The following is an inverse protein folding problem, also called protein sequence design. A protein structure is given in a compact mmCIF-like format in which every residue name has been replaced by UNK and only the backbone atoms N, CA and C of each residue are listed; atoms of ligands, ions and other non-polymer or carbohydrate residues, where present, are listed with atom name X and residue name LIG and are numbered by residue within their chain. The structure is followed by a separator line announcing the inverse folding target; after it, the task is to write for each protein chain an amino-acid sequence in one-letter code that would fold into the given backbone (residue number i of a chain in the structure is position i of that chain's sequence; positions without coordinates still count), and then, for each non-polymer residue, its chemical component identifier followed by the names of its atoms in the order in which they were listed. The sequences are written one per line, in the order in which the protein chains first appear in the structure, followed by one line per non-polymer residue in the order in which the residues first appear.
data_IF_376630037121
#
_entry.id   IF_376630037121
#
_cell.length_a   1.000
_cell.length_b   1.000
_cell.length_c   1.000
_cell.angle_alpha   90.00
_cell.angle_beta   90.00
_cell.angle_gamma   90.00
#
_symmetry.space_group_name_H-M   'P 1'
#
loop_
_entity.id
_entity.type
_entity.pdbx_description
1 polymer ?
#
# COMPACT_ATOMS: atom_id res chain seq x y z
N UNK A 1 -11.89 -2.34 -16.82
CA UNK A 1 -12.10 -3.14 -16.36
C UNK A 1 -11.58 -4.44 -15.12
N UNK A 2 -10.34 -4.25 -15.97
CA UNK A 2 -9.09 -5.68 -14.68
C UNK A 2 -9.01 -4.59 -13.90
N UNK A 3 -8.82 -3.76 -13.69
CA UNK A 3 -8.65 -2.76 -12.30
C UNK A 3 -9.29 -2.97 -11.46
N UNK A 4 -10.71 -2.68 -11.58
CA UNK A 4 -11.41 -2.72 -10.88
C UNK A 4 -12.06 -4.71 -10.43
N UNK A 5 -11.54 -5.54 -11.20
CA UNK A 5 -11.68 -7.00 -10.74
C UNK A 5 -10.65 -6.77 -9.38
N UNK A 6 -8.92 -6.56 -9.87
CA UNK A 6 -7.95 -6.79 -8.96
C UNK A 6 -8.51 -5.63 -7.46
N UNK A 7 -9.19 -4.53 -7.54
CA UNK A 7 -9.30 -3.73 -6.13
C UNK A 7 -10.91 -4.92 -5.86
N UNK A 8 -11.46 -5.77 -6.56
CA UNK A 8 -12.84 -5.96 -5.44
C UNK A 8 -12.34 -7.23 -5.01
N UNK A 9 -11.62 -7.90 -5.73
CA UNK A 9 -10.42 -9.25 -4.84
C UNK A 9 -9.85 -9.12 -3.49
N UNK A 10 -8.95 -7.60 -4.03
CA UNK A 10 -8.49 -7.06 -2.43
C UNK A 10 -9.73 -6.60 -1.37
N UNK A 11 -10.50 -6.00 -1.63
CA UNK A 11 -11.94 -5.85 -0.74
C UNK A 11 -12.06 -6.97 -0.15
N UNK A 12 -12.58 -8.15 -0.75
CA UNK A 12 -13.51 -9.08 -0.28
C UNK A 12 -12.09 -10.24 0.58
N UNK A 13 -10.73 -10.06 -0.04
CA UNK A 13 -10.20 -10.67 0.94
C UNK A 13 -9.77 -9.74 1.76
N UNK A 14 -9.85 -8.89 1.93
CA UNK A 14 -9.87 -7.74 3.66
C UNK A 14 -10.89 -8.28 4.05
N UNK A 15 -12.25 -8.39 3.72
CA UNK A 15 -13.39 -8.72 4.33
C UNK A 15 -13.22 -10.15 5.00
N UNK A 16 -12.53 -10.79 4.19
CA UNK A 16 -12.61 -12.42 4.82
C UNK A 16 -11.13 -12.73 5.83
N UNK A 17 -10.46 -11.81 5.75
CA UNK A 17 -9.25 -11.38 6.72
C UNK A 17 -9.56 -11.08 8.00
N UNK A 18 -10.41 -9.93 8.26
CA UNK A 18 -10.93 -9.27 9.54
C UNK A 18 -12.47 -10.35 9.75
N UNK A 19 -13.22 -11.01 9.32
CA UNK A 19 -13.78 -11.51 9.94
C UNK A 19 -13.19 -13.26 10.39
N UNK A 20 -12.51 -13.25 9.83
CA UNK A 20 -11.15 -14.81 10.22
C UNK A 20 -10.76 -14.17 11.39
N UNK A 21 -10.40 -12.83 11.54
CA UNK A 21 -9.67 -12.33 13.04
C UNK A 21 -10.95 -12.07 14.11
N UNK A 22 -12.02 -11.55 13.75
CA UNK A 22 -13.02 -12.21 14.32
C UNK A 22 -12.94 -13.22 15.23
N UNK A 23 -13.22 -14.00 14.58
CA UNK A 23 -13.01 -15.82 14.75
C UNK A 23 -12.62 -16.12 15.68
N UNK A 24 -11.27 -15.60 16.10
CA UNK A 24 -9.92 -15.83 16.50
C UNK A 24 -10.29 -15.62 17.93
N UNK A 25 -10.97 -14.22 18.10
CA UNK A 25 -11.40 -13.55 19.26
C UNK A 25 -10.18 -12.18 19.49
N UNK A 26 -9.62 -11.66 18.28
CA UNK A 26 -8.91 -10.83 18.17
C UNK A 26 -9.45 -9.50 17.16
N UNK A 27 -10.59 -8.81 17.40
CA UNK A 27 -11.13 -7.96 16.97
C UNK A 27 -10.29 -6.70 16.20
N UNK A 28 -10.16 -6.27 15.07
CA UNK A 28 -9.18 -5.59 14.34
C UNK A 28 -9.23 -4.53 15.04
N UNK A 29 -10.11 -4.03 15.59
CA UNK A 29 -9.98 -2.56 16.50
C UNK A 29 -9.29 -3.07 17.91
N UNK A 30 -8.71 -4.01 18.28
CA UNK A 30 -7.97 -4.26 19.47
C UNK A 30 -6.36 -3.98 19.37
N UNK A 31 -6.12 -3.39 18.20
CA UNK A 31 -4.87 -2.91 17.72
C UNK A 31 -4.48 -1.58 17.61
N UNK A 32 -5.69 -0.75 17.92
CA UNK A 32 -5.49 0.43 18.20
C UNK A 32 -4.86 1.32 19.25
N UNK A 33 -3.37 1.60 19.20
CA UNK A 33 -2.49 1.80 20.10
C UNK A 33 -2.86 3.59 20.33
N UNK A 34 -3.18 3.91 21.62
CA UNK A 34 -4.02 5.43 21.50
C UNK A 34 -3.89 6.73 20.72
N UNK A 35 -2.91 6.80 20.45
CA UNK A 35 -2.35 7.68 19.25
C UNK A 35 -2.57 6.76 17.64
N UNK A 36 -2.74 5.66 17.27
CA UNK A 36 -2.90 5.37 15.92
C UNK A 36 -3.62 4.03 15.43
N UNK A 37 -4.57 4.23 14.79
CA UNK A 37 -5.56 2.55 14.53
C UNK A 37 -4.86 1.94 13.55
N UNK A 38 -3.46 1.31 14.54
CA UNK A 38 -2.77 0.75 13.50
C UNK A 38 -3.55 -0.87 12.45
N UNK A 39 -4.46 -1.34 13.03
CA UNK A 39 -5.41 -2.20 12.73
C UNK A 39 -6.06 -1.86 11.82
N UNK A 40 -6.96 -1.07 11.51
CA UNK A 40 -7.50 0.13 10.66
C UNK A 40 -6.94 0.64 9.50
N UNK A 41 -5.56 0.87 9.94
CA UNK A 41 -4.42 1.52 9.11
C UNK A 41 -4.30 0.38 8.05
N UNK A 42 -3.87 -1.13 8.51
CA UNK A 42 -3.17 -2.23 7.71
C UNK A 42 -3.90 -3.13 6.65
N UNK A 43 -5.47 -2.68 8.01
CA UNK A 43 -6.78 -3.21 6.82
C UNK A 43 -6.94 -2.18 5.60
N UNK A 44 -7.02 -0.87 5.99
CA UNK A 44 -6.97 -0.05 4.86
C UNK A 44 -6.05 -0.43 3.62
N UNK A 45 -5.00 -0.54 4.18
CA UNK A 45 -3.99 -0.82 3.53
C UNK A 45 -3.77 -1.98 2.25
N UNK A 46 -4.72 -3.03 3.02
CA UNK A 46 -4.80 -4.22 2.08
C UNK A 46 -6.33 -4.33 1.29
N UNK A 47 -7.08 -3.45 1.55
CA UNK A 47 -8.53 -3.21 0.82
C UNK A 47 -8.02 -2.63 -0.41
N UNK A 48 -6.89 -1.52 -0.77
CA UNK A 48 -6.61 -1.24 -1.70
C UNK A 48 -5.76 -1.73 -2.48
N UNK A 49 -4.60 -2.90 -1.88
CA UNK A 49 -3.33 -3.19 -2.65
C UNK A 49 -3.72 -3.63 -4.11
N UNK A 50 -4.86 -4.62 -4.20
CA UNK A 50 -4.55 -5.23 -5.49
C UNK A 50 -4.87 -3.80 -6.92
N UNK A 51 -5.39 -3.27 -6.29
CA UNK A 51 -6.09 -1.86 -7.48
C UNK A 51 -5.06 -1.26 -7.61
N UNK A 52 -4.39 -1.02 -6.73
CA UNK A 52 -2.67 -0.56 -7.12
C UNK A 52 -1.60 -1.27 -7.56
N UNK A 53 -1.41 -2.59 -7.33
CA UNK A 53 -0.35 -3.38 -7.77
C UNK A 53 -0.90 -3.39 -9.16
N UNK A 54 -2.09 -3.52 -9.80
CA UNK A 54 -2.29 -3.23 -11.16
C UNK A 54 -2.37 -2.34 -11.75
N UNK A 55 -2.25 -0.85 -11.00
CA UNK A 55 -2.10 0.34 -11.97
C UNK A 55 -0.63 1.10 -11.65
N UNK A 56 -0.05 -0.13 -10.36
CA UNK A 56 1.74 -0.06 -10.87
C UNK A 56 2.27 -0.45 -11.99
N UNK A 57 1.36 -1.77 -12.67
CA UNK A 57 1.89 -2.33 -14.22
C UNK A 57 1.73 -1.11 -15.53
N UNK A 58 0.51 -0.03 -15.08
CA UNK A 58 0.14 0.34 -15.63
C UNK A 58 0.99 2.16 -16.09
N UNK A 59 1.28 2.29 -14.78
CA UNK A 59 2.28 3.81 -14.47
C UNK A 59 1.84 4.79 -14.45
N UNK A 60 0.43 4.84 -14.41
CA UNK A 60 -0.62 6.00 -14.28
C UNK A 60 -1.79 5.64 -13.49
N UNK A 61 -1.84 6.61 -12.28
CA UNK A 61 -2.99 7.06 -11.29
C UNK A 61 -3.31 8.31 -11.70
N UNK A 62 -4.68 8.36 -11.81
CA UNK A 62 -5.73 9.91 -11.63
C UNK A 62 -6.15 9.69 -10.14
N UNK A 63 -6.46 11.18 -9.97
CA UNK A 63 -7.08 11.58 -8.94
C UNK A 63 -8.73 10.66 -9.02
N UNK A 64 -9.20 10.26 -9.85
CA UNK A 64 -10.33 9.56 -9.86
C UNK A 64 -9.83 8.24 -9.69
N UNK A 65 -8.72 7.32 -9.83
CA UNK A 65 -8.47 6.17 -8.75
C UNK A 65 -8.12 6.63 -7.35
N UNK A 66 -7.88 7.61 -6.80
CA UNK A 66 -8.00 8.03 -5.57
C UNK A 66 -9.21 7.98 -4.86
N UNK A 67 -10.33 9.20 -5.29
CA UNK A 67 -11.63 9.49 -5.23
C UNK A 67 -12.25 7.88 -5.12
N UNK A 68 -12.17 6.73 -6.36
CA UNK A 68 -12.36 5.70 -6.56
C UNK A 68 -12.32 4.58 -5.36
N UNK A 69 -11.02 4.99 -4.51
CA UNK A 69 -10.62 3.67 -3.67
C UNK A 69 -10.93 4.47 -2.41
N UNK A 70 -10.84 5.68 -2.04
CA UNK A 70 -11.61 6.10 -0.86
C UNK A 70 -13.16 5.73 -0.62
N UNK A 71 -14.10 5.70 -1.94
CA UNK A 71 -14.99 5.30 -1.38
C UNK A 71 -15.07 3.76 -1.49
N UNK A 72 -14.56 3.19 -2.05
CA UNK A 72 -14.65 1.79 -2.23
C UNK A 72 -14.21 1.26 -0.52
N UNK A 73 -12.91 1.99 0.02
CA UNK A 73 -12.36 1.44 0.64
C UNK A 73 -14.01 2.21 2.19
N UNK A 74 -14.42 3.26 2.02
CA UNK A 74 -15.56 3.32 3.23
C UNK A 74 -16.26 2.20 2.97
N UNK A 75 -16.87 1.55 2.06
CA UNK A 75 -17.73 0.90 1.92
C UNK A 75 -17.16 -0.38 2.78
N UNK A 76 -16.27 -0.86 2.31
CA UNK A 76 -15.66 -1.92 2.78
C UNK A 76 -15.42 -1.71 4.70
N UNK A 77 -15.18 -0.71 4.89
CA UNK A 77 -15.25 -0.64 6.40
C UNK A 77 -16.56 -0.98 6.77
N UNK A 78 -17.60 -0.03 6.61
CA UNK A 78 -18.89 -0.22 7.06
C UNK A 78 -19.19 -2.16 6.40
N UNK A 79 -18.95 -2.84 5.75
CA UNK A 79 -19.09 -3.69 5.34
C UNK A 79 -18.76 -5.06 6.73
N UNK A 80 -17.52 -5.00 7.28
CA UNK A 80 -16.60 -5.16 8.22
C UNK A 80 -17.53 -4.98 9.45
N UNK A 81 -17.81 -3.76 9.65
CA UNK A 81 -18.41 -3.36 11.21
C UNK A 81 -19.73 -4.03 11.08
N UNK A 82 -20.22 -3.90 9.85
CA UNK A 82 -21.69 -4.59 9.57
C UNK A 82 -21.31 -6.28 10.25
N UNK A 83 -20.98 -6.67 9.71
CA UNK A 83 -20.47 -8.09 9.71
C UNK A 83 -20.51 -8.08 11.20
N UNK A 84 -19.53 -7.56 11.88
CA UNK A 84 -19.26 -7.52 13.76
C UNK A 84 -20.31 -7.56 14.54
N UNK A 85 -21.54 -6.28 13.49
CA UNK A 85 -22.77 -5.82 14.52
C UNK A 85 -23.39 -7.63 14.30
N UNK A 86 -23.55 -8.16 12.94
CA UNK A 86 -24.23 -9.50 13.43
C UNK A 86 -23.84 -10.54 13.65
N UNK A 87 -22.43 -10.77 13.97
CA UNK A 87 -21.82 -11.89 14.86
C UNK A 87 -21.55 -11.13 16.32
N UNK A 88 -22.11 -10.31 16.47
CA UNK A 88 -21.71 -10.30 17.94
C UNK A 88 -22.95 -10.91 18.64
N UNK A 89 -22.44 -10.92 20.13
CA UNK A 89 -23.41 -11.77 21.33
C UNK A 89 -22.75 -10.85 22.41
N UNK A 90 -24.07 -10.77 23.37
CA UNK A 90 -23.61 -10.43 25.11
C UNK A 90 -23.80 -11.66 25.77
N UNK A 91 -22.91 -12.07 26.66
CA UNK A 91 -23.04 -12.94 27.62
C UNK A 91 -23.87 -12.56 29.04
N UNK A 92 -24.49 -13.74 29.35
CA UNK A 92 -24.75 -13.26 30.88
C UNK A 92 -24.46 -12.68 31.99
N UNK A 93 -23.07 -12.48 31.90
CA UNK A 93 -22.07 -12.09 32.69
C UNK A 93 -21.80 -10.23 31.99
N UNK A 94 -22.91 -9.64 30.99
CA UNK A 94 -22.26 -8.46 30.05
C UNK A 94 -20.83 -8.63 29.27
N UNK A 95 -20.33 -9.88 28.94
CA UNK A 95 -19.38 -9.82 27.98
C UNK A 95 -19.64 -9.77 26.70
N UNK A 96 -18.78 -9.44 26.12
CA UNK A 96 -19.30 -8.98 24.29
C UNK A 96 -18.09 -10.44 24.01
N UNK A 97 -18.70 -11.26 23.05
CA UNK A 97 -18.63 -12.34 22.14
C UNK A 97 -19.01 -12.82 20.63
N UNK A 98 -18.13 -13.27 20.08
CA UNK A 98 -18.33 -13.58 18.70
C UNK A 98 -18.61 -15.12 18.29
N UNK A 99 -18.95 -15.91 19.89
CA UNK A 99 -19.05 -17.75 19.21
C UNK A 99 -20.06 -17.77 19.45
N UNK A 100 -21.33 -16.84 19.99
CA UNK A 100 -22.72 -17.03 19.76
C UNK A 100 -23.43 -17.75 21.35
N UNK A 101 -22.80 -17.36 22.15
CA UNK A 101 -23.00 -17.25 23.74
C UNK A 101 -23.72 -16.06 24.41
N UNK A 102 -24.95 -16.37 24.56
CA UNK A 102 -25.58 -15.28 25.58
C UNK A 102 -26.62 -14.71 23.99
N UNK A 103 -27.37 -13.80 24.77
CA UNK A 103 -28.16 -12.37 23.78
C UNK A 103 -27.38 -11.70 22.38
N UNK A 104 -28.10 -11.98 21.48
CA UNK A 104 -27.24 -11.02 20.19
C UNK A 104 -27.99 -9.81 20.32
N UNK A 105 -26.75 -9.15 19.81
CA UNK A 105 -26.64 -7.78 20.24
C UNK A 105 -27.74 -6.80 19.71
N UNK A 106 -28.13 -6.84 18.49
CA UNK A 106 -29.58 -6.83 17.76
C UNK A 106 -30.67 -6.93 18.78
N UNK A 107 -31.12 -7.75 19.44
CA UNK A 107 -32.25 -8.06 20.52
C UNK A 107 -32.72 -7.01 21.17
N UNK A 108 -33.92 -6.61 20.62
CA UNK A 108 -34.54 -5.16 21.28
C UNK A 108 -34.08 -5.37 22.67
N UNK A 109 -34.45 -6.87 23.69
CA UNK A 109 -34.06 -6.70 25.09
C UNK A 109 -32.41 -6.00 25.61
N UNK A 110 -32.02 -6.32 24.89
CA UNK A 110 -30.31 -5.58 24.75
C UNK A 110 -30.59 -3.78 24.59
N UNK A 111 -30.62 -3.22 25.81
CA UNK A 111 -30.42 -2.12 26.80
C UNK A 111 -29.32 -1.43 26.79
N UNK A 112 -28.39 -0.76 25.98
CA UNK A 112 -26.99 -0.29 27.23
C UNK A 112 -27.83 1.02 28.22
N UNK A 113 -27.00 1.18 28.98
CA UNK A 113 -26.82 2.09 30.27
C UNK A 113 -27.48 3.45 30.06
N UNK A 114 -27.72 3.75 28.79
CA UNK A 114 -28.34 4.87 28.42
C UNK A 114 -29.90 4.78 28.33
N UNK A 115 -30.21 3.25 28.30
CA UNK A 115 -32.17 2.61 28.01
C UNK A 115 -32.34 2.60 26.59
N UNK A 116 -31.90 2.94 25.64
CA UNK A 116 -31.72 2.86 24.34
C UNK A 116 -31.39 1.57 23.42
N UNK A 117 -31.82 0.51 22.65
CA UNK A 117 -31.60 -0.16 21.72
C UNK A 117 -30.64 0.11 21.16
N UNK A 118 -29.85 -1.00 20.85
CA UNK A 118 -28.42 -1.51 19.82
C UNK A 118 -28.65 -1.44 18.37
N UNK A 119 -29.18 -0.31 18.18
CA UNK A 119 -28.54 -0.59 16.54
C UNK A 119 -27.35 -0.55 16.13
N UNK A 120 -27.03 -0.55 14.50
CA UNK A 120 -25.70 -0.90 14.15
C UNK A 120 -24.80 1.19 14.55
N UNK A 121 -25.25 1.66 14.46
CA UNK A 121 -24.67 3.54 14.44
C UNK A 121 -24.52 3.55 15.69
N UNK A 122 -25.43 3.20 17.06
CA UNK A 122 -25.42 3.10 18.20
C UNK A 122 -24.28 1.94 18.52
N UNK A 123 -23.83 0.59 18.26
CA UNK A 123 -23.16 -0.43 18.59
C UNK A 123 -21.77 0.41 18.41
N UNK A 124 -21.38 0.48 16.87
CA UNK A 124 -20.11 1.19 16.43
C UNK A 124 -19.87 2.63 16.97
N UNK A 125 -20.65 3.48 17.16
CA UNK A 125 -20.45 4.32 18.64
C UNK A 125 -19.89 3.93 20.29
N UNK A 126 -20.31 3.05 20.40
CA UNK A 126 -20.42 2.14 22.05
C UNK A 126 -18.87 1.34 21.75
N UNK A 127 -18.58 0.62 21.20
CA UNK A 127 -17.32 -0.22 20.88
C UNK A 127 -16.68 0.59 20.70
N UNK A 128 -16.58 1.99 20.86
CA UNK A 128 -15.28 3.00 20.68
C UNK A 128 -15.21 4.03 22.37
N UNK A 129 -16.59 4.00 22.63
CA UNK A 129 -16.95 4.99 23.63
C UNK A 129 -16.53 3.63 25.20
N UNK A 130 -16.79 2.33 25.13
CA UNK A 130 -16.63 1.67 26.36
C UNK A 130 -15.46 0.95 26.13
N UNK A 131 -13.96 1.45 25.60
CA UNK A 131 -12.58 0.95 26.29
C UNK A 131 -12.58 0.66 27.90
N UNK A 132 -13.60 0.91 28.71
CA UNK A 132 -13.39 1.34 29.92
C UNK A 132 -13.86 -0.92 30.37
N UNK A 133 -14.76 -1.07 29.30
CA UNK A 133 -15.03 -2.89 29.28
C UNK A 133 -13.17 -3.78 29.71
N UNK A 134 -12.27 -3.23 29.67
CA UNK A 134 -10.63 -3.49 30.20
C UNK A 134 -10.82 -3.15 31.53
N UNK A 135 -11.02 -3.33 32.35
CA UNK A 135 -10.11 -2.41 33.36
C UNK A 135 -8.84 -2.51 33.13
N UNK A 136 -7.94 -1.43 34.31
CA UNK A 136 -6.72 -1.31 34.40
C UNK A 136 -6.12 0.03 33.95
N UNK A 137 -6.53 1.29 33.57
CA UNK A 137 -5.72 2.15 33.93
C UNK A 137 -6.46 3.53 34.02
N UNK A 138 -6.37 4.33 35.07
CA UNK A 138 -6.69 5.74 35.33
C UNK A 138 -6.39 6.73 34.60
N UNK A 139 -6.90 7.34 33.37
CA UNK A 139 -6.97 7.98 32.74
C UNK A 139 -7.90 9.15 33.00
N UNK A 140 -7.40 9.95 33.41
CA UNK A 140 -7.80 11.98 33.76
C UNK A 140 -7.77 12.78 32.72
N UNK A 141 -8.84 13.45 31.89
CA UNK A 141 -8.73 14.10 30.93
C UNK A 141 -7.48 13.59 29.20
N UNK A 142 -8.47 12.90 28.71
CA UNK A 142 -8.12 13.02 27.06
C UNK A 142 -9.34 12.65 26.17
N UNK A 143 -8.95 13.96 25.68
CA UNK A 143 -10.10 14.53 24.69
C UNK A 143 -11.05 13.48 24.01
N UNK A 144 -12.01 13.86 23.99
CA UNK A 144 -13.54 12.03 23.48
C UNK A 144 -13.26 12.62 21.77
N UNK A 145 -12.04 12.42 21.04
CA UNK A 145 -12.23 12.11 19.59
C UNK A 145 -13.19 10.96 19.60
N UNK A 146 -14.16 10.87 18.74
CA UNK A 146 -15.11 9.88 18.94
C UNK A 146 -14.56 9.12 18.06
N UNK A 147 -13.70 7.53 18.81
CA UNK A 147 -12.42 6.84 18.42
C UNK A 147 -13.15 6.06 17.17
N UNK A 148 -14.42 6.05 16.71
CA UNK A 148 -15.07 5.66 15.15
C UNK A 148 -14.18 6.48 14.23
N UNK A 149 -14.54 7.89 14.44
CA UNK A 149 -13.53 8.31 13.21
C UNK A 149 -12.13 8.67 13.30
N UNK A 150 -11.83 7.92 14.37
CA UNK A 150 -10.03 7.82 13.75
C UNK A 150 -10.25 7.13 13.21
N UNK A 151 -10.68 5.73 13.21
CA UNK A 151 -10.65 4.48 13.13
C UNK A 151 -11.03 4.82 11.40
N UNK A 152 -12.27 5.16 11.17
CA UNK A 152 -12.66 5.44 9.73
C UNK A 152 -11.16 6.23 9.19
N UNK A 153 -10.49 7.26 9.68
CA UNK A 153 -9.56 7.98 9.01
C UNK A 153 -8.53 7.29 8.69
N UNK A 154 -7.91 6.62 10.02
CA UNK A 154 -7.36 5.38 10.28
C UNK A 154 -7.27 4.27 8.83
N UNK A 155 -8.31 4.08 8.84
CA UNK A 155 -8.60 3.09 7.33
C UNK A 155 -8.54 3.87 5.99
N UNK A 156 -9.06 4.57 5.94
CA UNK A 156 -9.23 5.51 4.85
C UNK A 156 -7.32 6.01 4.20
N UNK A 157 -6.70 6.50 5.58
CA UNK A 157 -5.49 6.96 5.41
C UNK A 157 -4.71 5.86 4.88
N UNK A 158 -4.94 4.59 5.05
CA UNK A 158 -4.17 3.07 5.05
C UNK A 158 -4.32 2.66 3.30
N UNK A 159 -6.03 3.02 3.04
CA UNK A 159 -6.25 2.91 1.57
C UNK A 159 -5.37 3.86 0.64
N UNK A 160 -5.05 5.02 1.14
CA UNK A 160 -4.32 6.28 0.21
C UNK A 160 -3.31 5.64 0.39
N UNK A 161 -2.38 5.72 1.39
CA UNK A 161 -1.43 4.91 1.77
C UNK A 161 -0.22 4.12 0.56
N UNK A 162 -0.71 3.23 -0.08
CA UNK A 162 -0.14 2.70 -0.76
C UNK A 162 0.21 2.49 -2.57
N UNK A 163 -0.51 4.18 -2.84
CA UNK A 163 -0.12 4.72 -3.82
C UNK A 163 1.24 5.21 -3.98
N UNK A 164 1.40 5.95 -2.51
CA UNK A 164 2.48 6.84 -2.26
C UNK A 164 3.83 5.86 -2.05
N UNK A 165 3.34 4.66 -1.26
CA UNK A 165 4.63 3.74 -1.21
C UNK A 165 4.86 3.44 -2.32
N UNK A 166 4.19 2.79 -3.19
CA UNK A 166 4.84 2.31 -4.50
C UNK A 166 5.10 3.42 -5.39
N UNK A 167 4.77 4.85 -5.49
CA UNK A 167 4.97 5.67 -6.23
C UNK A 167 6.55 6.25 -5.96
N UNK A 168 7.15 5.79 -4.60
CA UNK A 168 8.02 6.28 -4.26
C UNK A 168 9.21 6.05 -4.91
N UNK A 169 9.29 5.26 -6.16
CA UNK A 169 10.41 5.22 -7.26
C UNK A 169 9.68 5.54 -8.87
N UNK A 170 9.23 6.58 -8.89
CA UNK A 170 8.70 7.07 -10.02
C UNK A 170 8.87 8.45 -10.32
N UNK A 171 10.15 8.54 -11.17
CA UNK A 171 10.33 10.37 -11.68
C UNK A 171 9.53 10.43 -12.73
N UNK A 172 9.27 11.84 -12.24
CA UNK A 172 8.18 12.57 -13.49
C UNK A 172 9.32 13.54 -14.43
N UNK A 173 8.58 13.27 -15.66
CA UNK A 173 9.96 13.61 -16.86
C UNK A 173 10.15 15.19 -16.58
N UNK A 174 11.30 15.70 -16.44
CA UNK A 174 11.15 17.04 -16.57
C UNK A 174 10.64 17.68 -18.05
N UNK A 175 11.21 17.24 -19.18
CA UNK A 175 11.20 17.87 -20.71
C UNK A 175 9.15 17.93 -20.45
N UNK A 176 8.15 16.68 -20.48
CA UNK A 176 6.90 16.89 -20.59
C UNK A 176 5.93 17.15 -19.71
N UNK A 177 6.57 17.27 -18.74
CA UNK A 177 5.51 16.96 -17.40
C UNK A 177 4.33 16.76 -16.84
N UNK A 178 4.43 15.70 -17.72
CA UNK A 178 3.00 14.81 -18.24
C UNK A 178 3.21 13.52 -18.22
N UNK A 179 4.33 12.78 -18.42
CA UNK A 179 5.28 11.75 -18.27
C UNK A 179 5.68 11.43 -17.05
N UNK A 180 6.16 10.47 -17.08
CA UNK A 180 6.73 9.43 -16.05
C UNK A 180 7.74 8.42 -17.12
N UNK A 181 8.83 8.64 -16.34
CA UNK A 181 10.02 7.89 -16.09
C UNK A 181 9.97 6.49 -16.43
N UNK A 182 10.28 5.46 -17.00
CA UNK A 182 10.49 4.37 -17.22
C UNK A 182 11.62 3.79 -17.19
N UNK A 183 12.40 3.00 -15.99
CA UNK A 183 13.26 2.45 -16.11
C UNK A 183 13.38 0.49 -16.27
N UNK A 184 14.52 0.49 -17.44
CA UNK A 184 14.41 -0.53 -18.30
C UNK A 184 16.14 -1.18 -17.42
N UNK A 185 16.11 -2.04 -17.21
CA UNK A 185 17.59 -2.56 -16.73
C UNK A 185 18.34 -3.65 -18.29
N UNK A 186 19.31 -2.44 -18.70
CA UNK A 186 20.46 -3.08 -20.00
C UNK A 186 20.85 -4.16 -19.47
N UNK A 187 22.14 -4.31 -18.38
CA UNK A 187 22.72 -5.20 -18.58
C UNK A 187 23.98 -4.54 -17.49
N UNK A 188 24.50 -5.99 -16.53
CA UNK A 188 25.41 -5.63 -15.67
C UNK A 188 27.02 -5.72 -16.18
N UNK A 189 28.01 -4.64 -15.91
CA UNK A 189 29.36 -4.22 -16.16
C UNK A 189 29.97 -4.75 -15.17
N UNK A 190 31.33 -4.55 -15.54
CA UNK A 190 32.27 -4.63 -14.26
C UNK A 190 32.27 -2.75 -14.19
N UNK A 191 33.22 -2.21 -12.80
CA UNK A 191 33.82 -0.94 -13.06
C UNK A 191 34.62 -0.44 -13.57
N UNK A 192 35.29 -1.03 -13.87
CA UNK A 192 36.65 -0.60 -15.10
C UNK A 192 36.29 -0.79 -16.80
N UNK A 193 34.78 -2.10 -16.97
CA UNK A 193 34.82 -1.83 -18.15
C UNK A 193 33.27 -0.55 -18.59
N UNK A 194 32.95 0.32 -17.32
CA UNK A 194 31.72 0.98 -17.31
C UNK A 194 32.06 2.07 -18.28
N UNK A 195 33.09 3.15 -18.28
CA UNK A 195 33.27 3.89 -19.54
C UNK A 195 33.57 3.30 -20.53
N UNK A 196 33.75 2.11 -20.89
CA UNK A 196 33.94 1.63 -22.20
C UNK A 196 32.47 1.61 -22.58
N UNK A 197 31.73 0.78 -21.92
CA UNK A 197 30.32 0.43 -22.31
C UNK A 197 29.46 1.69 -22.44
N UNK A 198 29.34 3.08 -21.37
CA UNK A 198 28.87 3.91 -21.43
C UNK A 198 29.41 4.71 -23.10
N UNK A 199 30.58 4.84 -23.51
CA UNK A 199 30.89 5.27 -25.06
C UNK A 199 29.76 4.91 -26.36
N UNK A 200 30.08 3.08 -25.86
CA UNK A 200 29.60 2.74 -26.74
C UNK A 200 28.20 3.16 -26.67
N UNK A 201 27.59 2.86 -25.98
CA UNK A 201 25.91 3.13 -26.00
C UNK A 201 25.59 4.44 -26.63
N UNK A 202 26.54 5.41 -26.05
CA UNK A 202 26.55 6.68 -25.85
C UNK A 202 26.16 6.99 -27.66
N UNK A 203 27.20 6.51 -28.26
CA UNK A 203 27.83 6.55 -30.00
C UNK A 203 26.15 5.82 -30.72
N UNK A 204 25.93 4.36 -30.14
CA UNK A 204 24.73 3.70 -30.46
C UNK A 204 23.63 4.23 -30.63
N UNK A 205 23.25 5.00 -29.24
CA UNK A 205 21.92 5.60 -29.00
C UNK A 205 22.23 7.25 -30.05
N UNK A 206 22.45 7.72 -30.04
CA UNK A 206 23.24 8.72 -31.04
C UNK A 206 23.46 9.12 -32.76
N UNK A 207 23.34 7.96 -32.95
CA UNK A 207 23.51 7.38 -34.38
C UNK A 207 22.19 6.62 -34.59
N UNK A 208 21.09 6.45 -33.72
CA UNK A 208 19.81 5.82 -33.60
C UNK A 208 19.58 4.39 -34.12
N UNK A 209 21.09 3.42 -34.40
CA UNK A 209 21.63 2.59 -35.26
C UNK A 209 20.68 1.28 -34.78
N UNK A 210 20.08 0.24 -36.21
CA UNK A 210 19.88 -0.89 -35.92
C UNK A 210 20.19 -1.96 -34.84
N UNK A 211 21.64 -1.49 -34.91
CA UNK A 211 23.11 -2.33 -33.90
C UNK A 211 22.66 -2.18 -32.56
N UNK A 212 22.14 -1.52 -32.16
CA UNK A 212 21.45 -1.36 -30.78
C UNK A 212 20.54 -2.45 -29.94
N UNK A 213 19.93 -3.00 -30.97
CA UNK A 213 18.95 -3.79 -30.25
C UNK A 213 20.09 -5.18 -30.44
N UNK A 214 20.55 -5.15 -31.60
CA UNK A 214 21.50 -6.69 -31.23
C UNK A 214 22.79 -6.60 -30.37
N UNK A 215 23.18 -5.57 -29.73
CA UNK A 215 24.68 -5.41 -28.91
C UNK A 215 23.52 -4.96 -27.68
N UNK A 216 22.54 -4.85 -27.49
CA UNK A 216 21.97 -5.23 -26.32
C UNK A 216 21.63 -6.89 -25.61
N UNK A 217 21.03 -7.33 -26.79
CA UNK A 217 21.14 -8.58 -27.05
C UNK A 217 22.21 -9.32 -26.35
N UNK A 218 23.63 -9.33 -27.27
CA UNK A 218 24.68 -9.93 -26.73
C UNK A 218 25.10 -9.58 -25.38
N UNK A 219 25.23 -8.51 -25.23
CA UNK A 219 25.44 -8.48 -23.44
C UNK A 219 24.61 -8.73 -22.59
N UNK A 220 23.43 -8.70 -23.03
CA UNK A 220 22.41 -9.75 -21.59
C UNK A 220 23.05 -11.14 -21.44
N UNK A 221 23.14 -11.39 -22.89
CA UNK A 221 23.63 -13.39 -23.06
C UNK A 221 24.99 -13.32 -22.03
N UNK A 222 25.65 -12.21 -22.55
CA UNK A 222 27.51 -12.46 -21.95
C UNK A 222 27.26 -11.64 -20.75
N UNK A 223 27.00 -11.20 -20.10
CA UNK A 223 26.66 -10.43 -18.49
C UNK A 223 25.96 -11.63 -17.86
N UNK A 224 26.96 -12.42 -17.31
CA UNK A 224 26.45 -13.67 -16.03
C UNK A 224 27.27 -12.86 -14.51
N UNK A 225 27.19 -11.72 -14.51
CA UNK A 225 27.39 -10.79 -13.54
C UNK A 225 26.57 -11.18 -12.11
N UNK A 226 25.97 -11.87 -12.38
CA UNK A 226 24.61 -11.83 -11.14
C UNK A 226 25.24 -12.26 -10.00
N UNK A 227 26.28 -12.84 -9.58
CA UNK A 227 26.98 -12.72 -8.58
C UNK A 227 28.41 -12.40 -8.00
N UNK A 228 28.29 -11.05 -9.08
CA UNK A 228 29.32 -10.29 -8.78
C UNK A 228 29.08 -9.33 -7.92
N UNK A 229 29.78 -9.17 -6.50
CA UNK A 229 29.36 -7.92 -5.39
C UNK A 229 30.08 -7.08 -6.03
N UNK A 230 30.97 -6.66 -6.81
CA UNK A 230 31.10 -5.28 -6.87
C UNK A 230 30.33 -4.87 -8.73
N UNK A 231 29.58 -3.91 -8.97
CA UNK A 231 29.19 -4.27 -10.45
C UNK A 231 28.15 -3.03 -11.00
N UNK A 232 27.79 -2.17 -11.75
CA UNK A 232 27.74 -1.15 -12.27
C UNK A 232 26.37 -2.01 -12.94
N UNK A 233 25.54 -1.50 -12.63
CA UNK A 233 24.48 -1.63 -13.54
C UNK A 233 23.68 -0.59 -14.34
N UNK A 234 23.66 -0.60 -15.96
CA UNK A 234 23.45 0.21 -16.47
C UNK A 234 21.65 0.16 -16.79
N UNK A 235 21.21 1.17 -16.37
CA UNK A 235 19.62 1.51 -17.43
C UNK A 235 19.02 2.41 -18.17
N UNK A 236 18.50 1.85 -19.41
CA UNK A 236 17.68 2.93 -20.18
C UNK A 236 16.61 3.49 -19.48
N UNK A 237 16.56 4.70 -18.97
CA UNK A 237 15.57 5.40 -18.68
C UNK A 237 13.89 6.10 -19.99
N UNK A 238 13.46 5.78 -20.19
CA UNK A 238 12.57 6.49 -21.09
C UNK A 238 11.34 7.05 -20.58
N UNK A 239 10.97 7.79 -21.06
CA UNK A 239 9.64 9.02 -21.10
C UNK A 239 8.45 8.11 -21.59
N UNK A 240 7.19 7.65 -21.04
CA UNK A 240 6.57 7.00 -21.41
C UNK A 240 5.53 8.01 -22.40
N UNK A 241 5.46 9.55 -22.48
CA UNK A 241 4.73 10.23 -23.38
C UNK A 241 5.60 10.57 -24.49
N UNK A 242 6.61 11.39 -24.34
CA UNK A 242 7.50 12.19 -24.99
C UNK A 242 8.99 11.07 -25.39
N UNK A 243 8.72 10.02 -25.08
CA UNK A 243 10.19 8.99 -25.60
C UNK A 243 11.44 9.40 -25.68
N UNK A 244 11.46 10.37 -24.67
CA UNK A 244 12.97 11.01 -24.23
C UNK A 244 13.67 10.06 -23.40
N UNK A 245 15.08 9.77 -23.89
CA UNK A 245 15.74 8.78 -23.40
C UNK A 245 17.18 8.87 -22.37
N UNK A 246 17.10 8.55 -21.38
CA UNK A 246 18.58 8.68 -20.86
C UNK A 246 18.77 7.66 -20.79
N UNK A 247 20.28 7.65 -20.07
CA UNK A 247 21.07 6.56 -19.45
C UNK A 247 21.34 6.34 -18.18
N UNK A 248 21.19 5.64 -17.51
CA UNK A 248 21.60 6.29 -15.99
C UNK A 248 22.18 4.93 -15.42
N UNK A 249 23.67 5.29 -14.95
CA UNK A 249 24.04 3.91 -14.10
C UNK A 249 24.01 3.87 -12.16
N UNK A 250 23.93 2.93 -12.36
CA UNK A 250 23.98 2.25 -10.66
C UNK A 250 25.16 1.36 -10.07
N UNK A 251 26.25 2.21 -9.40
CA UNK A 251 27.14 1.20 -8.79
C UNK A 251 26.86 0.71 -7.48
N UNK A 252 26.98 -0.60 -7.56
CA UNK A 252 27.19 -1.28 -6.12
C UNK A 252 28.29 -1.77 -5.84
N UNK A 253 29.02 -0.80 -4.63
CA UNK A 253 30.08 -1.04 -3.95
C UNK A 253 29.84 -1.72 -2.51
N UNK A 254 30.75 -2.91 -2.22
CA UNK A 254 30.58 -3.53 -0.85
C UNK A 254 30.74 -2.74 0.73
N UNK A 255 31.24 -1.45 -0.03
CA UNK A 255 31.17 -0.56 1.75
C UNK A 255 29.95 0.18 2.30
N UNK A 256 29.95 -0.71 3.53
CA UNK A 256 29.06 0.36 4.16
C UNK A 256 29.04 1.58 4.16
N UNK A 257 29.98 2.67 3.84
CA UNK A 257 29.94 4.00 3.76
C UNK A 257 29.88 4.72 2.53
N UNK A 258 29.54 3.91 1.92
CA UNK A 258 29.39 4.61 0.11
C UNK A 258 28.09 5.55 0.40
N UNK A 259 28.47 6.76 -0.26
CA UNK A 259 27.58 8.27 -0.24
C UNK A 259 26.56 7.84 -1.03
N UNK A 260 25.42 8.43 -0.64
CA UNK A 260 23.90 8.23 -1.59
C UNK A 260 23.90 8.11 -2.68
N UNK A 261 23.84 7.15 -3.72
CA UNK A 261 23.55 7.11 -5.04
C UNK A 261 23.58 8.74 -5.88
N UNK A 262 24.42 9.00 -6.77
CA UNK A 262 24.87 9.57 -7.60
C UNK A 262 23.61 8.76 -8.79
N UNK A 263 22.37 9.36 -9.16
CA UNK A 263 21.87 8.71 -10.58
C UNK A 263 22.42 9.77 -11.74
N UNK A 264 23.51 9.74 -12.38
CA UNK A 264 23.51 10.38 -13.64
C UNK A 264 23.02 10.35 -14.65
N UNK A 265 22.22 11.34 -14.34
CA UNK A 265 21.43 11.28 -16.03
C UNK A 265 22.09 12.27 -16.70
N UNK A 266 22.37 11.23 -17.64
CA UNK A 266 22.67 11.97 -19.08
C UNK A 266 21.60 12.41 -20.15
N UNK A 267 21.88 12.96 -20.51
CA UNK A 267 20.53 13.31 -22.16
C UNK A 267 21.00 12.46 -23.06
N UNK A 268 20.56 11.84 -23.93
CA UNK A 268 21.33 11.31 -25.00
C UNK A 268 20.22 11.43 -26.46
#
# INVERSE_FOLDING_TARGET
MMKYIWGLVSVVGTVMISSLLLLLGSPVHSFAVWVFPLGAFILGLLSSLGYFIYLRKKRKWQVGDLVFVSFTSLLTFIAIFFIHYHATFISDHGFINYFGDGTHISDPSVVLMAGQQVDFFSFMNNLYSDRNFQHLIPVDQVLIVPALWVEVAGYVAGALAIPFLLSANVYKCKRCTTGYYSTTKLFDVLPEEYEKERAILHHLYQSNSSDLSSYLIEKQMSSDLRHSTNKVTIYNITCNTCNTRHLAARHYTTEKDAPPLKVELEQI
#
